data_IF_587043762066
#
_entry.id   IF_587043762066
#
_cell.length_a   1.000
_cell.length_b   1.000
_cell.length_c   1.000
_cell.angle_alpha   90.00
_cell.angle_beta   90.00
_cell.angle_gamma   90.00
#
_symmetry.space_group_name_H-M   'P 1'
#
loop_
_entity.id
_entity.type
_entity.pdbx_description
1 polymer ?
#
# COMPACT_ATOMS: atom_id res chain seq x y z
N UNK A 1 -10.72 16.21 -21.72
CA UNK A 1 -10.19 15.09 -21.23
C UNK A 1 -10.46 15.29 -19.52
N UNK A 2 -10.60 14.14 -18.87
CA UNK A 2 -10.86 14.02 -17.26
C UNK A 2 -9.75 14.59 -16.81
N UNK A 3 -9.69 15.94 -16.16
CA UNK A 3 -8.45 16.37 -14.97
C UNK A 3 -8.63 15.86 -13.62
N UNK A 4 -7.59 15.03 -13.53
CA UNK A 4 -7.11 14.00 -12.14
C UNK A 4 -7.30 15.16 -11.01
N UNK A 5 -8.11 14.37 -10.28
CA UNK A 5 -8.63 14.97 -8.85
C UNK A 5 -8.07 14.44 -7.63
N UNK A 6 -7.60 13.53 -7.96
CA UNK A 6 -7.14 12.30 -6.91
C UNK A 6 -5.84 11.26 -7.25
N UNK A 7 -4.46 11.46 -6.58
CA UNK A 7 -3.64 10.20 -6.99
C UNK A 7 -3.59 9.39 -5.44
N UNK A 8 -3.75 7.83 -5.85
CA UNK A 8 -3.97 7.28 -4.83
C UNK A 8 -2.38 6.58 -4.86
N UNK A 9 -1.62 6.52 -3.63
CA UNK A 9 -0.64 6.01 -3.69
C UNK A 9 -0.32 4.58 -2.18
N UNK A 10 -0.03 3.36 -2.51
CA UNK A 10 0.61 2.97 -1.87
C UNK A 10 1.95 3.45 -0.96
N UNK A 11 2.11 3.07 0.04
CA UNK A 11 3.14 3.16 1.35
C UNK A 11 4.38 2.74 0.94
N UNK A 12 4.64 1.68 1.61
CA UNK A 12 5.58 0.90 1.61
C UNK A 12 6.44 0.45 0.16
N UNK A 13 7.44 0.73 -0.19
CA UNK A 13 8.04 0.55 -1.21
C UNK A 13 7.89 1.76 -2.00
N UNK A 14 6.64 2.99 -1.73
CA UNK A 14 6.17 3.76 -2.84
C UNK A 14 6.45 5.01 -2.16
N UNK A 15 5.59 5.29 -1.06
CA UNK A 15 5.91 6.46 -0.67
C UNK A 15 6.60 6.69 0.45
N UNK A 16 6.92 5.28 1.10
CA UNK A 16 7.77 5.11 2.42
C UNK A 16 8.92 4.26 2.22
N UNK A 17 9.97 4.58 2.08
CA UNK A 17 11.02 3.79 1.30
C UNK A 17 11.27 2.30 2.51
N UNK A 18 11.51 0.98 1.95
CA UNK A 18 11.38 0.03 2.06
C UNK A 18 12.39 -0.60 1.13
N UNK A 19 13.50 -0.65 2.13
CA UNK A 19 14.69 -2.49 1.48
C UNK A 19 14.22 -3.31 1.58
N UNK A 20 13.11 -4.00 1.86
CA UNK A 20 13.03 -5.31 1.97
C UNK A 20 12.97 -5.57 3.37
N UNK A 21 12.22 -4.68 4.57
CA UNK A 21 12.56 -4.77 6.09
C UNK A 21 10.99 -5.43 6.45
N UNK A 22 9.77 -5.45 5.18
CA UNK A 22 8.93 -6.00 5.78
C UNK A 22 8.65 -7.53 5.33
N UNK A 23 9.37 -8.09 3.98
CA UNK A 23 9.88 -9.15 3.65
C UNK A 23 10.89 -10.13 4.65
N UNK A 24 11.65 -9.21 6.09
CA UNK A 24 12.32 -9.63 6.36
C UNK A 24 11.86 -9.72 8.23
N UNK A 25 10.61 -8.42 8.57
CA UNK A 25 9.76 -8.83 9.15
C UNK A 25 8.93 -10.52 9.38
N UNK A 26 8.45 -10.70 7.84
CA UNK A 26 7.76 -11.73 7.85
C UNK A 26 8.65 -12.77 8.05
N UNK A 27 9.84 -13.15 7.34
CA UNK A 27 10.71 -14.50 7.69
C UNK A 27 11.22 -14.49 9.64
N UNK A 28 11.21 -13.51 9.57
CA UNK A 28 10.97 -13.49 11.36
C UNK A 28 10.24 -14.42 11.91
N UNK A 29 9.04 -13.65 11.94
CA UNK A 29 7.78 -14.62 12.27
C UNK A 29 7.73 -16.10 11.77
N UNK A 30 7.84 -16.09 10.50
CA UNK A 30 7.73 -17.40 9.84
C UNK A 30 8.15 -17.93 11.21
N UNK A 31 9.82 -18.14 11.04
CA UNK A 31 11.51 -18.93 11.66
C UNK A 31 10.76 -19.35 13.37
N UNK A 32 9.88 -18.00 13.88
CA UNK A 32 9.88 -17.84 15.08
C UNK A 32 8.47 -19.22 15.29
N UNK A 33 7.23 -19.35 14.40
CA UNK A 33 6.22 -19.77 14.51
C UNK A 33 6.04 -21.39 13.40
N UNK A 34 7.43 -21.51 13.38
CA UNK A 34 7.51 -22.71 12.35
C UNK A 34 7.15 -22.92 10.86
N UNK A 35 6.46 -21.80 10.19
CA UNK A 35 6.14 -21.88 9.29
C UNK A 35 7.42 -21.68 8.08
N UNK A 36 7.43 -22.72 6.83
CA UNK A 36 8.03 -22.79 5.96
C UNK A 36 7.53 -21.46 4.18
N UNK A 37 8.26 -20.99 4.62
CA UNK A 37 7.80 -19.72 3.24
C UNK A 37 9.48 -19.38 2.26
N UNK A 38 9.19 -19.51 0.80
CA UNK A 38 10.09 -19.38 0.22
C UNK A 38 10.21 -17.52 -0.01
N UNK A 39 11.43 -17.32 0.35
CA UNK A 39 10.96 -15.80 -0.64
C UNK A 39 10.24 -15.24 -1.91
N UNK A 40 10.08 -15.65 -2.81
CA UNK A 40 9.41 -15.76 -4.30
C UNK A 40 8.43 -15.69 -3.82
N UNK A 41 7.92 -16.91 -3.06
CA UNK A 41 6.43 -16.75 -2.66
C UNK A 41 5.88 -15.49 -1.50
N UNK A 42 6.97 -15.62 -0.74
CA UNK A 42 6.38 -14.20 0.40
C UNK A 42 6.64 -12.61 -0.75
N UNK A 43 7.29 -12.47 -1.74
CA UNK A 43 7.32 -11.69 -2.62
C UNK A 43 6.22 -11.11 -3.76
N UNK A 44 6.07 -12.30 -3.90
CA UNK A 44 5.11 -12.33 -4.74
C UNK A 44 3.29 -12.37 -4.06
N UNK A 45 3.31 -11.94 -3.23
CA UNK A 45 2.15 -11.89 -2.45
C UNK A 45 2.18 -10.00 -1.26
N UNK A 46 3.82 -9.88 -1.45
CA UNK A 46 3.78 -8.43 -1.46
C UNK A 46 2.57 -7.19 -1.71
N UNK A 47 1.94 -6.50 -0.86
CA UNK A 47 1.09 -5.48 -0.98
C UNK A 47 -0.25 -5.89 -0.87
N UNK A 48 -0.47 -7.68 -0.54
CA UNK A 48 -1.79 -8.33 0.13
C UNK A 48 -2.06 -7.46 1.58
N UNK A 49 -2.86 -8.14 1.83
CA UNK A 49 -3.14 -8.04 3.59
C UNK A 49 -2.48 -8.75 3.97
N UNK A 50 -1.55 -8.46 5.37
CA UNK A 50 -0.90 -9.48 6.07
C UNK A 50 -1.42 -11.15 6.28
N UNK A 51 -2.48 -10.83 6.98
CA UNK A 51 -3.22 -11.75 7.53
C UNK A 51 -3.39 -13.09 6.30
N UNK A 52 -3.71 -12.69 5.29
CA UNK A 52 -4.21 -13.42 4.00
C UNK A 52 -2.81 -14.16 3.70
N UNK A 53 -1.68 -13.04 3.34
CA UNK A 53 -0.53 -14.53 3.16
C UNK A 53 -0.20 -15.34 4.48
N UNK A 54 -0.22 -14.96 5.57
CA UNK A 54 -0.03 -16.26 6.22
C UNK A 54 -1.35 -17.31 6.38
N UNK A 55 -2.57 -16.81 6.19
CA UNK A 55 -3.51 -17.90 5.58
C UNK A 55 -2.59 -18.66 4.43
N UNK A 56 -2.62 -18.04 3.60
CA UNK A 56 -2.32 -18.77 2.45
C UNK A 56 -1.05 -19.67 2.66
N UNK A 57 -0.07 -19.32 3.60
CA UNK A 57 1.19 -20.09 2.79
C UNK A 57 0.48 -21.13 4.37
N UNK A 58 0.42 -20.83 5.52
CA UNK A 58 -0.17 -22.11 6.21
C UNK A 58 -1.13 -22.96 5.53
N UNK A 59 -2.03 -22.68 4.79
CA UNK A 59 -2.95 -23.91 3.96
C UNK A 59 -1.89 -24.57 3.13
N UNK A 60 -0.87 -24.15 2.80
CA UNK A 60 -0.18 -24.71 1.51
C UNK A 60 0.74 -25.85 2.35
N UNK A 61 1.08 -25.31 3.85
CA UNK A 61 1.97 -25.83 4.72
C UNK A 61 1.08 -27.66 5.25
N UNK A 62 0.00 -27.07 5.99
CA UNK A 62 -0.90 -28.43 6.38
C UNK A 62 -2.06 -28.00 6.09
N UNK A 63 -2.87 -27.30 5.15
CA UNK A 63 -4.34 -27.42 4.63
C UNK A 63 -5.15 -26.84 5.55
N UNK A 64 -6.17 -26.26 5.12
CA UNK A 64 -7.15 -25.14 5.57
C UNK A 64 -7.90 -25.68 6.14
N UNK A 65 -8.14 -27.81 6.64
CA UNK A 65 -9.03 -28.68 7.25
C UNK A 65 -8.14 -29.10 8.70
N UNK A 66 -6.72 -28.68 8.89
CA UNK A 66 -5.48 -29.44 9.96
C UNK A 66 -6.19 -28.29 11.13
N UNK A 67 -6.67 -29.23 12.33
CA UNK A 67 -6.97 -28.84 13.38
C UNK A 67 -6.24 -27.41 14.07
N UNK A 68 -4.94 -27.05 13.60
CA UNK A 68 -4.04 -26.32 14.31
C UNK A 68 -3.93 -25.28 13.51
N UNK A 69 -4.79 -25.24 12.06
CA UNK A 69 -4.59 -24.28 11.07
C UNK A 69 -5.31 -22.81 11.30
N UNK A 70 -5.90 -22.70 12.40
CA UNK A 70 -6.47 -21.30 12.58
C UNK A 70 -5.63 -20.29 13.37
N UNK A 71 -5.30 -21.48 14.79
CA UNK A 71 -4.13 -21.25 15.52
C UNK A 71 -2.65 -20.69 14.99
N UNK A 72 -2.09 -21.39 13.88
CA UNK A 72 -0.86 -21.13 13.31
C UNK A 72 -0.98 -19.80 12.67
N UNK A 73 -2.24 -19.96 11.93
CA UNK A 73 -2.00 -18.14 11.27
C UNK A 73 -2.07 -16.90 12.38
N UNK A 74 -3.20 -17.17 13.31
CA UNK A 74 -3.38 -16.18 14.19
C UNK A 74 -1.94 -16.19 15.28
N UNK A 75 -0.89 -16.98 15.54
CA UNK A 75 0.16 -17.20 16.41
C UNK A 75 0.89 -16.03 15.56
N UNK A 76 0.95 -16.57 14.04
CA UNK A 76 2.23 -16.13 13.09
C UNK A 76 1.86 -14.18 12.97
N UNK A 77 0.69 -14.12 12.79
CA UNK A 77 -0.07 -12.74 12.78
C UNK A 77 0.37 -11.46 13.48
N UNK A 78 0.03 -12.68 14.90
CA UNK A 78 0.60 -11.13 16.08
C UNK A 78 1.93 -11.03 16.39
N UNK A 79 3.29 -12.51 16.20
CA UNK A 79 4.30 -12.52 15.76
C UNK A 79 4.81 -11.28 15.15
N UNK A 80 4.63 -11.36 13.76
CA UNK A 80 4.78 -10.71 12.71
C UNK A 80 3.80 -9.09 13.15
N UNK A 81 3.25 -8.93 13.53
CA UNK A 81 2.71 -7.51 14.29
C UNK A 81 3.43 -6.42 15.01
N UNK A 82 4.28 -7.62 16.18
CA UNK A 82 5.07 -7.63 17.25
C UNK A 82 6.26 -6.70 16.56
N UNK A 83 6.64 -8.02 15.92
CA UNK A 83 8.31 -7.53 14.84
C UNK A 83 7.72 -6.25 13.39
N UNK A 84 7.33 -6.10 13.22
CA UNK A 84 6.54 -5.16 12.11
C UNK A 84 6.47 -3.30 13.12
N UNK A 85 6.09 -3.53 13.90
CA UNK A 85 5.36 -2.38 15.23
C UNK A 85 6.50 -2.22 15.44
N UNK A 86 7.66 -3.27 16.57
CA UNK A 86 8.99 -2.75 17.04
C UNK A 86 9.59 -2.07 15.61
N UNK A 87 9.86 -2.75 14.53
CA UNK A 87 10.60 -1.97 13.75
C UNK A 87 10.27 -0.49 13.15
N UNK A 88 9.07 -0.30 12.79
CA UNK A 88 8.57 1.14 12.51
C UNK A 88 8.46 1.75 13.93
N UNK A 89 8.58 1.93 14.69
CA UNK A 89 8.83 1.90 16.11
C UNK A 89 10.69 2.47 16.31
N UNK A 90 11.40 1.57 15.58
CA UNK A 90 12.95 2.14 16.62
C UNK A 90 13.93 2.01 15.09
N UNK A 91 13.72 1.46 14.00
CA UNK A 91 14.56 1.91 12.80
C UNK A 91 14.39 2.99 11.80
N UNK A 92 15.41 3.67 11.56
CA UNK A 92 15.07 4.80 10.40
C UNK A 92 13.85 4.25 9.77
N UNK A 93 13.29 6.09 9.52
CA UNK A 93 11.78 5.74 8.63
C UNK A 93 12.01 7.08 7.86
N UNK A 94 11.84 6.87 6.70
CA UNK A 94 11.95 8.41 5.72
C UNK A 94 11.33 7.97 4.36
N UNK A 95 10.34 9.26 3.83
CA UNK A 95 9.96 9.35 2.54
C UNK A 95 11.20 8.51 1.64
N UNK A 96 10.18 8.14 0.82
CA UNK A 96 10.87 7.67 -1.05
C UNK A 96 11.18 8.78 -1.30
N UNK A 97 12.70 9.30 -2.23
CA UNK A 97 13.24 10.05 -2.39
C UNK A 97 12.13 10.69 -3.26
N UNK A 98 12.15 12.22 -3.49
CA UNK A 98 11.11 13.13 -4.74
C UNK A 98 9.57 12.90 -4.15
N UNK A 99 9.08 11.87 -2.87
CA UNK A 99 7.96 12.18 -2.23
C UNK A 99 7.02 13.40 -1.82
N UNK A 100 7.85 13.87 -1.06
CA UNK A 100 7.22 15.17 -0.47
C UNK A 100 7.32 16.10 -1.18
N UNK A 101 7.93 16.26 -2.63
CA UNK A 101 8.18 16.97 -3.67
C UNK A 101 7.30 16.82 -4.56
N UNK A 102 6.47 15.49 -4.73
CA UNK A 102 5.69 15.04 -5.67
C UNK A 102 4.47 15.77 -4.68
N UNK A 103 4.35 15.34 -3.53
CA UNK A 103 3.04 15.59 -2.49
C UNK A 103 2.92 16.98 -2.82
N UNK A 104 3.77 18.15 -2.58
CA UNK A 104 3.68 19.53 -2.60
C UNK A 104 3.12 19.87 -3.94
N UNK A 105 3.81 19.64 -5.08
CA UNK A 105 3.44 19.79 -6.39
C UNK A 105 1.76 19.64 -7.25
N UNK A 106 1.40 18.18 -6.26
CA UNK A 106 0.09 17.88 -6.39
C UNK A 106 -1.27 18.78 -5.70
N UNK A 107 -0.42 19.16 -4.26
CA UNK A 107 -1.34 20.26 -3.84
C UNK A 107 -1.39 21.33 -4.76
N UNK A 108 -0.43 22.08 -5.05
CA UNK A 108 -0.67 23.48 -6.14
C UNK A 108 -1.38 23.03 -7.38
N UNK A 109 -1.79 21.95 -8.09
CA UNK A 109 -2.47 22.20 -9.05
C UNK A 109 -3.71 21.50 -8.68
N UNK A 110 -4.45 21.16 -7.20
CA UNK A 110 -5.55 20.94 -6.33
C UNK A 110 -5.87 19.36 -6.89
N UNK A 111 -5.00 18.64 -6.54
CA UNK A 111 -5.33 17.23 -6.50
C UNK A 111 -4.89 16.79 -5.67
N UNK A 112 -6.08 16.14 -4.87
CA UNK A 112 -5.28 14.77 -3.50
C UNK A 112 -4.84 14.39 -3.87
N UNK A 113 -4.40 13.79 -2.71
CA UNK A 113 -3.75 12.85 -2.25
C UNK A 113 -4.45 11.37 -0.92
N UNK A 114 -4.51 10.47 -1.90
CA UNK A 114 -4.89 9.53 -0.44
C UNK A 114 -4.17 8.37 -0.71
N UNK A 115 -3.22 8.01 0.74
CA UNK A 115 -2.50 6.69 0.82
C UNK A 115 -3.48 5.35 1.07
N UNK A 116 -3.40 4.32 0.74
CA UNK A 116 -3.52 2.89 0.83
C UNK A 116 -2.67 1.98 1.13
N UNK A 117 -2.67 0.51 1.91
CA UNK A 117 -1.60 -0.38 1.86
C UNK A 117 -2.47 -1.38 2.35
N UNK A 118 -1.23 -2.51 2.27
CA UNK A 118 -2.02 -3.59 2.67
C UNK A 118 -1.84 -4.09 4.84
N UNK A 119 -1.22 -2.61 4.70
CA UNK A 119 -0.84 -2.77 6.20
C UNK A 119 -2.50 -2.68 7.23
N UNK A 120 -2.35 -3.25 7.94
CA UNK A 120 -3.36 -2.81 9.52
C UNK A 120 -3.43 -1.81 9.84
N UNK A 121 -3.98 -0.85 10.61
CA UNK A 121 -4.56 0.45 10.97
C UNK A 121 -3.52 0.78 12.63
N UNK A 122 -2.75 0.33 12.96
CA UNK A 122 -2.40 0.21 14.31
C UNK A 122 -0.42 0.51 13.35
N UNK A 123 -0.08 -0.32 12.58
CA UNK A 123 1.15 -0.07 12.17
C UNK A 123 1.05 0.75 10.68
N UNK A 124 -0.09 1.42 10.31
CA UNK A 124 -0.03 2.28 9.51
C UNK A 124 0.40 3.88 10.43
N UNK A 125 -0.36 3.61 11.56
CA UNK A 125 -0.11 4.81 12.28
C UNK A 125 0.71 5.07 13.28
N UNK A 126 1.37 4.11 13.18
CA UNK A 126 2.89 4.49 14.07
C UNK A 126 3.85 5.49 12.85
N UNK A 127 3.85 4.83 11.74
CA UNK A 127 4.15 5.35 10.43
C UNK A 127 3.89 6.60 10.13
N UNK A 128 2.17 6.71 9.73
CA UNK A 128 1.97 7.95 9.50
C UNK A 128 2.42 9.17 11.25
N UNK A 129 2.49 8.92 12.39
CA UNK A 129 2.89 9.53 13.11
C UNK A 129 4.46 10.15 13.22
N UNK A 130 4.98 8.96 12.80
CA UNK A 130 6.86 9.31 12.78
C UNK A 130 7.17 10.21 11.87
N UNK A 131 6.13 9.97 10.79
CA UNK A 131 6.86 11.18 9.45
C UNK A 131 6.09 12.48 9.73
N UNK A 132 5.29 12.63 10.61
CA UNK A 132 4.38 13.88 10.80
C UNK A 132 3.31 13.96 9.61
N UNK A 133 2.76 12.78 9.50
CA UNK A 133 1.71 12.58 7.95
C UNK A 133 0.35 12.66 8.09
N UNK A 134 -0.12 12.12 9.81
CA UNK A 134 -1.35 12.03 11.06
C UNK A 134 -1.69 13.62 10.68
N UNK A 135 -0.81 14.76 10.54
CA UNK A 135 -1.18 15.80 10.91
C UNK A 135 -2.55 16.73 10.15
N UNK A 136 -3.39 16.95 10.92
CA UNK A 136 -4.78 17.44 10.43
C UNK A 136 -5.77 16.18 9.56
N UNK A 137 -5.66 15.14 10.08
CA UNK A 137 -6.13 14.00 9.77
C UNK A 137 -7.35 13.79 10.93
N UNK A 138 -8.62 13.30 10.88
CA UNK A 138 -9.71 13.61 11.76
C UNK A 138 -9.88 12.19 12.09
N UNK A 139 -10.93 11.63 12.81
CA UNK A 139 -10.91 10.44 13.97
C UNK A 139 -11.10 9.19 11.87
N UNK A 140 -11.39 9.32 11.34
CA UNK A 140 -11.63 8.39 10.17
C UNK A 140 -10.36 8.99 8.81
N UNK A 141 -9.44 9.33 9.81
CA UNK A 141 -8.18 9.41 8.79
C UNK A 141 -8.44 10.04 7.28
N UNK A 142 -9.18 11.57 7.35
CA UNK A 142 -9.79 12.60 6.48
C UNK A 142 -9.27 13.29 7.08
N UNK A 143 -8.22 14.13 5.91
CA UNK A 143 -7.56 15.50 5.81
C UNK A 143 -8.12 16.60 5.78
N UNK A 144 -7.77 17.77 5.71
CA UNK A 144 -8.29 18.96 5.24
C UNK A 144 -7.41 19.03 4.24
N UNK A 145 -8.09 19.78 3.40
CA UNK A 145 -6.72 20.86 2.39
C UNK A 145 -5.71 21.58 2.72
N UNK A 146 -5.53 21.47 4.00
CA UNK A 146 -4.03 21.99 4.16
C UNK A 146 -3.23 20.97 4.85
N UNK A 147 -4.20 19.47 5.24
CA UNK A 147 -3.19 18.74 5.46
C UNK A 147 -2.09 17.83 4.28
N UNK A 148 -1.35 17.17 4.67
CA UNK A 148 -0.19 17.08 3.54
C UNK A 148 -0.46 15.94 2.64
N UNK A 149 -1.81 14.72 3.51
CA UNK A 149 -2.54 13.89 2.58
C UNK A 149 -4.09 13.84 3.28
N UNK A 150 -4.68 13.97 2.39
CA UNK A 150 -6.28 13.78 1.95
C UNK A 150 -7.09 12.67 2.46
N UNK A 151 -6.31 11.56 2.70
CA UNK A 151 -6.92 10.31 3.36
C UNK A 151 -5.81 9.16 3.39
N UNK A 152 -6.12 8.42 4.51
CA UNK A 152 -5.72 7.24 4.18
C UNK A 152 -6.44 5.98 5.21
N UNK A 153 -6.63 5.23 3.95
CA UNK A 153 -7.14 3.33 4.20
C UNK A 153 -6.33 2.93 4.13
N UNK A 154 -6.86 1.82 5.07
CA UNK A 154 -6.44 0.39 5.40
C UNK A 154 -7.51 -0.58 5.07
N UNK A 155 -6.73 -1.99 4.71
CA UNK A 155 -7.68 -2.99 5.17
C UNK A 155 -9.20 -3.20 6.68
N UNK A 156 -8.28 -2.19 7.54
CA UNK A 156 -9.11 -2.39 8.78
C UNK A 156 -10.50 -1.20 8.88
N UNK A 157 -10.64 -0.75 8.10
CA UNK A 157 -11.68 0.34 7.52
C UNK A 157 -12.40 -0.23 6.61
N UNK A 158 -12.13 -1.67 6.13
CA UNK A 158 -13.10 -2.84 4.81
C UNK A 158 -14.01 -3.24 5.56
N UNK A 159 -14.79 -3.69 4.83
CA UNK A 159 -15.88 -5.24 5.66
C UNK A 159 -14.98 -5.95 5.49
N UNK A 160 -14.61 -6.71 6.39
CA UNK A 160 -14.11 -8.16 6.51
C UNK A 160 -12.16 -7.87 6.07
N UNK A 161 -11.70 -6.38 6.29
CA UNK A 161 -10.90 -6.45 6.05
C UNK A 161 -10.49 -6.44 4.90
N UNK A 162 -11.42 -6.73 3.98
CA UNK A 162 -10.85 -6.95 2.24
C UNK A 162 -10.57 -6.15 2.03
N UNK A 163 -8.83 -5.96 1.61
CA UNK A 163 -7.76 -5.28 0.73
C UNK A 163 -7.60 -5.64 -0.44
N UNK A 164 -6.14 -5.19 -0.89
CA UNK A 164 -6.01 -5.57 -2.27
C UNK A 164 -6.24 -6.86 -2.42
N UNK A 165 -6.11 -7.52 -3.61
CA UNK A 165 -6.42 -6.42 -4.95
C UNK A 165 -7.83 -6.04 -5.02
N UNK A 166 -8.88 -5.76 -4.18
CA UNK A 166 -10.09 -5.33 -3.93
C UNK A 166 -9.99 -3.73 -4.43
N UNK A 167 -11.21 -3.34 -4.35
CA UNK A 167 -10.93 -1.78 -5.14
C UNK A 167 -11.37 -1.06 -4.05
N UNK A 168 -11.86 -1.56 -2.92
CA UNK A 168 -12.83 -0.79 -1.65
C UNK A 168 -12.07 0.10 -0.73
N UNK A 169 -10.20 -0.16 -0.80
CA UNK A 169 -10.15 1.34 -0.38
C UNK A 169 -9.79 2.71 -1.04
N UNK A 170 -9.83 2.07 -2.56
CA UNK A 170 -9.66 3.22 -3.33
C UNK A 170 -11.35 4.20 -3.30
N UNK A 171 -12.06 3.42 -3.67
CA UNK A 171 -13.41 3.39 -3.31
C UNK A 171 -13.89 4.48 -2.41
N UNK A 172 -13.62 3.82 -0.66
CA UNK A 172 -13.51 4.62 0.48
C UNK A 172 -13.38 6.15 0.47
N UNK A 173 -11.69 5.64 -0.24
CA UNK A 173 -10.78 7.05 -0.03
C UNK A 173 -11.81 8.33 -1.24
N UNK A 174 -12.56 7.97 -2.27
CA UNK A 174 -13.12 8.99 -3.38
C UNK A 174 -13.99 9.20 -2.87
N UNK A 175 -15.19 8.14 -1.97
CA UNK A 175 -16.44 8.48 -1.31
C UNK A 175 -15.98 9.51 -0.58
N UNK A 176 -15.28 9.34 0.19
CA UNK A 176 -14.88 10.07 1.60
C UNK A 176 -14.48 12.05 1.25
N UNK A 177 -13.62 11.34 0.27
CA UNK A 177 -13.15 12.88 -0.76
C UNK A 177 -13.81 13.39 -1.68
N UNK A 178 -15.21 12.77 -1.01
CA UNK A 178 -16.50 13.43 -2.75
C UNK A 178 -15.94 13.31 -4.44
N UNK A 179 -15.42 12.17 -4.63
CA UNK A 179 -15.02 12.11 -5.80
C UNK A 179 -15.52 10.80 -6.15
N UNK A 180 -16.40 11.48 -7.02
CA UNK A 180 -17.91 10.21 -7.57
C UNK A 180 -16.83 9.70 -9.45
N UNK A 181 -16.51 10.13 -9.45
CA UNK A 181 -15.70 9.41 -11.26
C UNK A 181 -14.47 8.88 -10.53
N UNK A 182 -14.24 7.74 -11.00
CA UNK A 182 -12.76 7.23 -11.16
C UNK A 182 -12.22 6.93 -12.01
N UNK A 183 -12.61 8.08 -13.16
CA UNK A 183 -11.66 8.37 -14.43
C UNK A 183 -11.27 9.70 -14.10
N UNK A 184 -11.36 10.06 -12.88
CA UNK A 184 -10.60 11.21 -12.40
C UNK A 184 -9.32 10.90 -11.48
N UNK A 185 -9.33 9.67 -11.12
CA UNK A 185 -8.42 8.83 -9.79
C UNK A 185 -7.03 8.24 -11.18
N UNK A 186 -5.62 8.25 -10.15
CA UNK A 186 -4.93 7.90 -11.07
C UNK A 186 -4.21 6.91 -9.60
N UNK A 187 -4.14 5.65 -9.74
CA UNK A 187 -3.18 4.63 -8.71
C UNK A 187 -2.08 4.47 -9.20
N UNK A 188 -0.95 4.51 -7.82
CA UNK A 188 0.32 3.91 -8.30
C UNK A 188 1.22 3.57 -7.57
N UNK A 189 1.64 2.08 -7.20
CA UNK A 189 2.29 1.26 -6.19
C UNK A 189 3.33 0.25 -6.77
N UNK A 190 4.02 -0.28 -6.04
CA UNK A 190 5.07 -1.15 -5.87
C UNK A 190 5.43 -2.65 -6.39
N UNK A 191 3.75 -2.95 -6.28
CA UNK A 191 3.34 -4.45 -6.33
C UNK A 191 2.30 -4.60 -7.55
N UNK A 192 2.22 -5.69 -8.35
CA UNK A 192 1.37 -6.51 -8.86
C UNK A 192 -0.65 -6.37 -8.19
N UNK A 193 -0.13 -6.46 -6.95
CA UNK A 193 -1.69 -6.26 -6.11
C UNK A 193 -1.92 -4.65 -6.31
N UNK A 194 -0.98 -3.90 -6.18
CA UNK A 194 -1.62 -2.39 -6.50
C UNK A 194 -2.51 -2.06 -8.05
N UNK A 195 -1.38 -2.22 -9.02
CA UNK A 195 -1.95 -2.82 -10.40
C UNK A 195 -3.04 -2.86 -10.47
N UNK A 196 -3.42 -4.64 -9.51
CA UNK A 196 -4.75 -4.73 -9.67
C UNK A 196 -6.08 -3.95 -9.60
N UNK A 197 -5.65 -3.64 -7.97
CA UNK A 197 -6.31 -2.31 -7.30
C UNK A 197 -6.53 -1.43 -8.26
N UNK A 198 -6.51 -0.64 -8.69
CA UNK A 198 -6.12 0.31 -9.65
C UNK A 198 -7.30 0.26 -10.97
N UNK A 199 -7.38 -1.12 -11.41
CA UNK A 199 -7.80 -1.52 -12.44
C UNK A 199 -9.40 -1.79 -12.03
N UNK A 200 -8.84 -2.52 -10.61
CA UNK A 200 -10.53 -2.82 -10.45
C UNK A 200 -11.57 -2.16 -9.86
N UNK A 201 -11.16 -0.82 -9.23
CA UNK A 201 -11.29 -0.09 -9.32
C UNK A 201 -12.12 1.05 -9.97
N UNK A 202 -11.31 0.72 -11.57
CA UNK A 202 -11.91 1.62 -12.91
C UNK A 202 -11.24 2.95 -13.04
N UNK A 203 -9.64 3.15 -11.96
CA UNK A 203 -9.35 4.15 -11.80
C UNK A 203 -8.79 4.85 -14.05
N UNK A 204 -8.49 5.79 -13.57
CA UNK A 204 -8.16 6.79 -15.18
C UNK A 204 -6.61 6.02 -15.61
N UNK A 205 -5.02 5.70 -14.56
CA UNK A 205 -4.60 4.61 -15.00
C UNK A 205 -4.32 4.40 -13.79
N UNK A 206 -4.09 2.87 -13.57
CA UNK A 206 -3.01 2.49 -12.65
C UNK A 206 -1.62 2.34 -13.23
N UNK A 207 -0.59 2.86 -12.59
CA UNK A 207 0.78 2.71 -13.22
C UNK A 207 1.56 1.87 -11.58
N UNK A 208 2.76 1.72 -12.19
CA UNK A 208 3.70 0.99 -11.27
C UNK A 208 5.17 1.64 -10.30
N UNK A 209 5.61 1.54 -9.79
CA UNK A 209 6.99 2.06 -9.81
C UNK A 209 7.88 0.89 -9.24
N UNK A 210 9.30 1.14 -9.73
CA UNK A 210 10.32 -0.14 -10.00
C UNK A 210 11.39 0.04 -8.82
N UNK A 211 11.24 0.81 -8.05
CA UNK A 211 12.36 1.21 -7.52
C UNK A 211 12.18 0.57 -5.55
N UNK A 212 10.80 0.12 -5.63
CA UNK A 212 10.33 -0.73 -4.53
C UNK A 212 10.27 -2.10 -4.28
N UNK A 213 9.49 -3.56 -3.41
CA UNK A 213 9.02 -4.28 -3.77
C UNK A 213 9.34 -4.99 -4.96
N UNK A 214 9.30 -4.70 -6.23
CA UNK A 214 8.80 -5.61 -7.47
C UNK A 214 9.89 -4.74 -8.17
N UNK A 215 10.61 -5.05 -9.88
CA UNK A 215 11.15 -4.97 -10.16
C UNK A 215 10.57 -4.24 -11.56
N UNK A 216 10.64 -3.94 -12.85
CA UNK A 216 10.15 -3.23 -13.73
C UNK A 216 10.18 -4.68 -14.84
N UNK A 217 10.92 -5.56 -14.87
CA UNK A 217 10.56 -7.15 -15.65
C UNK A 217 9.51 -8.09 -15.01
N UNK A 218 9.48 -7.83 -13.57
CA UNK A 218 8.25 -8.32 -12.58
C UNK A 218 6.87 -7.93 -12.61
N UNK A 219 6.92 -6.48 -12.47
CA UNK A 219 5.47 -5.65 -12.84
C UNK A 219 5.13 -5.16 -14.59
N UNK A 220 5.97 -5.75 -15.15
CA UNK A 220 5.46 -5.68 -16.77
C UNK A 220 4.76 -6.79 -17.32
N UNK A 221 4.57 -8.07 -16.48
CA UNK A 221 4.20 -9.13 -16.64
C UNK A 221 2.54 -9.31 -16.30
N UNK A 222 2.30 -7.52 -15.86
CA UNK A 222 1.27 -7.78 -15.16
C UNK A 222 0.23 -6.06 -15.88
N UNK A 223 -1.38 -6.20 -15.90
CA UNK A 223 -1.54 -5.21 -16.83
C UNK A 223 -0.89 -3.49 -16.39
N UNK A 224 -0.88 -2.99 -16.73
CA UNK A 224 -0.47 -1.15 -15.84
C UNK A 224 -0.62 -0.30 -17.35
N UNK A 225 -0.24 0.60 -16.86
CA UNK A 225 -0.35 1.93 -17.91
C UNK A 225 0.50 2.75 -17.96
N UNK A 226 1.91 2.12 -17.29
CA UNK A 226 3.48 2.47 -17.55
C UNK A 226 3.80 2.10 -16.35
N UNK A 227 5.48 2.40 -16.06
CA UNK A 227 6.23 1.88 -14.90
C UNK A 227 7.09 3.36 -14.91
N UNK A 228 7.02 3.29 -13.83
CA UNK A 228 8.44 4.75 -13.60
C UNK A 228 9.57 3.97 -12.46
N UNK A 229 10.66 4.38 -12.45
CA UNK A 229 11.69 4.22 -11.65
C UNK A 229 11.51 5.06 -10.67
N UNK A 230 11.36 6.27 -10.67
CA UNK A 230 10.61 7.16 -9.86
C UNK A 230 9.59 8.08 -9.65
N UNK A 231 9.83 8.58 -8.57
CA UNK A 231 8.39 9.28 -8.36
C UNK A 231 8.47 10.62 -8.80
N UNK A 232 9.43 10.63 -9.32
CA UNK A 232 10.09 12.06 -10.06
C UNK A 232 9.43 11.82 -11.64
N UNK A 233 9.97 10.95 -12.41
CA UNK A 233 9.58 10.19 -13.47
C UNK A 233 8.14 10.39 -13.77
N UNK A 234 7.32 9.63 -12.28
CA UNK A 234 5.77 9.46 -12.62
C UNK A 234 5.05 11.09 -12.44
N UNK A 235 5.81 12.05 -11.57
CA UNK A 235 5.07 13.71 -11.63
C UNK A 235 5.67 13.88 -13.16
N UNK A 236 6.56 13.75 -13.84
CA UNK A 236 6.97 14.25 -15.58
C UNK A 236 5.93 13.53 -16.54
N UNK A 237 5.54 11.76 -15.76
CA UNK A 237 4.37 11.95 -16.61
C UNK A 237 2.71 12.42 -16.66
N UNK A 238 2.68 12.82 -14.79
CA UNK A 238 1.40 13.67 -14.69
C UNK A 238 1.37 14.90 -15.60
N UNK A 239 2.16 15.70 -15.39
CA UNK A 239 2.04 16.56 -16.22
C UNK A 239 2.38 16.68 -17.63
N UNK A 240 2.91 15.26 -18.08
CA UNK A 240 2.40 15.05 -19.79
C UNK A 240 1.13 15.06 -20.20
N UNK A 241 0.50 14.30 -19.28
CA UNK A 241 -1.14 14.62 -19.23
C UNK A 241 -1.55 15.94 -19.29
N UNK A 242 -1.66 16.40 -19.22
CA UNK A 242 -1.86 17.79 -18.73
C UNK A 242 -3.07 18.50 -17.91
N UNK A 243 -1.99 18.21 -16.45
CA UNK A 243 -2.28 18.46 -15.25
C UNK A 243 -1.73 19.59 -15.30
#
# INVERSE_FOLDING_TARGET
MSTIKLVVFDMAGTTVKDECEVEQCFFHAAEKTGLQASSEKVVAMMGLPKRVVFQTLWNDQIGSDHPDYLSNVESSFIVFKNILENHYRTQPLEPTEGCLELFDWLKSQDIKIALTTGFYREVTDIILERLGWNQGLNSDYIGSENSLIQASITPSEIYKEEGRPAPYMIQKAMYKLGIFDSKSVVCIGDTPSDLATGYNANCLYSFGITNGTHTEAQLAEYPNDGLFGSLREFQEKLVSLGN
#
